data_IF_102475807320
#
_entry.id   IF_102475807320
#
_cell.length_a   1.000
_cell.length_b   1.000
_cell.length_c   1.000
_cell.angle_alpha   90.00
_cell.angle_beta   90.00
_cell.angle_gamma   90.00
#
_symmetry.space_group_name_H-M   'P 1'
#
loop_
_entity.id
_entity.type
_entity.pdbx_description
1 polymer ?
#
# COMPACT_ATOMS: atom_id res chain seq x y z
N UNK A 1 26.94 61.44 -28.88
CA UNK A 1 28.02 61.17 -29.99
C UNK A 1 27.26 59.57 -30.66
N UNK A 2 27.55 59.62 -31.85
CA UNK A 2 27.12 58.18 -32.59
C UNK A 2 27.25 57.11 -31.77
N UNK A 3 28.55 57.05 -31.19
CA UNK A 3 29.25 56.08 -30.72
C UNK A 3 28.61 55.37 -29.01
N UNK A 4 28.12 56.75 -28.70
CA UNK A 4 27.45 56.60 -27.55
C UNK A 4 25.98 55.89 -27.64
N UNK A 5 25.31 55.95 -28.58
CA UNK A 5 23.91 55.51 -29.16
C UNK A 5 24.22 54.04 -29.33
N UNK A 6 25.20 53.99 -30.32
CA UNK A 6 25.68 52.31 -30.47
C UNK A 6 25.92 51.51 -29.60
N UNK A 7 26.97 52.33 -28.19
CA UNK A 7 27.09 51.58 -26.77
C UNK A 7 25.56 50.97 -25.95
N UNK A 8 24.65 51.90 -26.39
CA UNK A 8 23.51 51.93 -25.83
C UNK A 8 22.67 50.51 -26.52
N UNK A 9 22.98 50.32 -27.34
CA UNK A 9 22.18 49.09 -28.68
C UNK A 9 23.06 48.11 -28.32
N UNK A 10 24.13 48.19 -28.01
CA UNK A 10 24.92 46.79 -27.71
C UNK A 10 24.50 46.64 -26.41
N UNK A 11 24.68 47.13 -25.54
CA UNK A 11 24.11 46.81 -23.61
C UNK A 11 22.65 46.02 -24.14
N UNK A 12 22.02 46.66 -24.82
CA UNK A 12 20.82 45.99 -25.01
C UNK A 12 20.76 44.67 -25.72
N UNK A 13 21.57 44.39 -26.63
CA UNK A 13 21.65 43.15 -26.98
C UNK A 13 22.15 42.45 -26.23
N UNK A 14 23.25 42.66 -25.64
CA UNK A 14 23.51 41.64 -24.46
C UNK A 14 23.00 41.53 -23.43
N UNK A 15 21.62 42.38 -22.77
CA UNK A 15 21.00 41.97 -22.03
C UNK A 15 20.04 40.48 -22.43
N UNK A 16 19.39 41.09 -24.16
CA UNK A 16 18.45 40.41 -24.29
C UNK A 16 19.19 38.50 -24.70
N UNK A 17 20.38 38.80 -25.47
CA UNK A 17 21.22 37.21 -25.48
C UNK A 17 21.28 36.71 -23.72
N UNK A 18 21.66 37.50 -23.22
CA UNK A 18 21.34 36.93 -21.67
C UNK A 18 19.84 36.29 -20.97
N UNK A 19 19.07 37.14 -21.46
CA UNK A 19 17.91 36.53 -21.12
C UNK A 19 17.22 35.20 -22.21
N UNK A 20 17.85 35.26 -23.23
CA UNK A 20 17.57 34.57 -24.44
C UNK A 20 18.18 33.09 -23.38
N UNK A 21 19.23 33.17 -23.24
CA UNK A 21 19.84 31.97 -22.43
C UNK A 21 19.45 31.32 -21.43
N UNK A 22 19.22 32.64 -20.90
CA UNK A 22 17.90 32.00 -19.10
C UNK A 22 16.72 30.95 -19.82
N UNK A 23 16.02 31.98 -20.47
CA UNK A 23 14.84 31.10 -20.97
C UNK A 23 15.35 29.92 -22.06
N UNK A 24 15.76 29.77 -22.45
CA UNK A 24 16.36 28.35 -23.33
C UNK A 24 16.82 27.61 -22.31
N UNK A 25 17.56 27.38 -21.39
CA UNK A 25 18.29 27.10 -20.33
C UNK A 25 17.03 26.28 -19.53
N UNK A 26 15.65 27.04 -18.93
CA UNK A 26 14.79 26.68 -18.62
C UNK A 26 14.03 25.90 -19.41
N UNK A 27 13.82 25.92 -20.28
CA UNK A 27 13.11 25.50 -21.58
C UNK A 27 13.81 24.32 -21.86
N UNK A 28 14.75 23.68 -21.66
CA UNK A 28 15.50 22.70 -21.83
C UNK A 28 15.25 21.37 -21.13
N UNK A 29 15.35 22.05 -19.67
CA UNK A 29 15.18 21.67 -18.06
C UNK A 29 13.61 21.09 -18.23
N UNK A 30 12.56 21.96 -18.20
CA UNK A 30 11.48 21.64 -18.71
C UNK A 30 10.90 20.60 -19.36
N UNK A 31 11.54 20.45 -20.59
CA UNK A 31 11.42 19.45 -21.71
C UNK A 31 11.88 18.18 -21.30
N UNK A 32 13.49 17.83 -20.45
CA UNK A 32 14.24 17.17 -19.98
C UNK A 32 12.91 16.22 -19.02
N UNK A 33 12.13 16.83 -18.09
CA UNK A 33 11.65 16.26 -16.95
C UNK A 33 10.52 15.86 -18.13
N UNK A 34 9.99 16.19 -18.55
CA UNK A 34 8.47 15.79 -19.68
C UNK A 34 9.07 14.39 -19.86
N UNK A 35 10.43 14.48 -20.44
CA UNK A 35 10.78 13.07 -21.29
C UNK A 35 11.28 12.37 -20.11
N UNK A 36 11.76 12.53 -18.95
CA UNK A 36 11.73 11.95 -17.65
C UNK A 36 10.24 10.85 -17.00
N UNK A 37 9.20 12.31 -17.07
CA UNK A 37 7.88 11.32 -16.84
C UNK A 37 7.38 10.32 -18.40
N UNK A 38 7.40 10.67 -18.82
CA UNK A 38 6.87 9.65 -19.96
C UNK A 38 7.66 8.49 -20.27
N UNK A 39 8.53 8.11 -19.78
CA UNK A 39 9.12 6.89 -19.54
C UNK A 39 8.92 6.37 -18.42
N UNK A 40 7.89 6.48 -17.44
CA UNK A 40 7.71 6.23 -16.50
C UNK A 40 6.26 6.27 -16.42
N UNK A 41 5.62 6.69 -17.26
CA UNK A 41 4.14 6.61 -17.62
C UNK A 41 3.33 5.50 -17.63
N UNK A 42 3.92 4.64 -18.24
CA UNK A 42 2.96 3.47 -18.60
C UNK A 42 3.60 2.66 -17.37
N UNK A 43 4.61 2.91 -16.08
CA UNK A 43 4.46 1.69 -15.53
C UNK A 43 3.73 2.44 -14.23
N UNK A 44 2.87 4.04 -14.28
CA UNK A 44 1.73 4.48 -13.65
C UNK A 44 0.45 4.00 -14.34
N UNK A 45 0.45 3.82 -14.95
CA UNK A 45 -1.08 3.50 -16.16
C UNK A 45 -0.82 2.08 -15.88
N UNK A 46 -0.03 1.37 -15.90
CA UNK A 46 -0.23 0.02 -15.29
C UNK A 46 -0.41 -0.56 -14.20
N UNK A 47 0.33 -0.24 -13.73
CA UNK A 47 0.00 0.23 -11.83
C UNK A 47 -1.78 0.71 -11.38
N UNK A 48 -2.51 1.82 -11.60
CA UNK A 48 -3.36 2.57 -11.53
C UNK A 48 -4.27 1.91 -12.29
N UNK A 49 -3.98 0.67 -13.97
CA UNK A 49 -5.58 -0.15 -13.57
C UNK A 49 -5.33 -1.72 -13.02
N UNK A 50 -4.17 -2.08 -12.64
CA UNK A 50 -4.15 -3.11 -11.52
C UNK A 50 -5.33 -2.79 -10.67
N UNK A 51 -4.44 -1.61 -9.82
CA UNK A 51 -5.27 -1.28 -8.39
C UNK A 51 -6.87 -1.47 -8.93
N UNK A 52 -7.62 -0.22 -9.93
CA UNK A 52 -8.69 -0.06 -9.93
C UNK A 52 -9.59 -1.19 -10.38
N UNK A 53 -8.97 -1.86 -11.32
CA UNK A 53 -9.68 -3.25 -12.00
C UNK A 53 -9.71 -4.95 -11.24
N UNK A 54 -8.46 -4.41 -10.59
CA UNK A 54 -8.62 -5.55 -9.41
C UNK A 54 -8.18 -5.62 -8.19
N UNK A 55 -7.00 -4.45 -7.58
CA UNK A 55 -6.92 -4.56 -6.24
C UNK A 55 -7.95 -4.08 -5.16
N UNK A 56 -8.37 -2.94 -5.97
CA UNK A 56 -9.89 -2.47 -4.76
C UNK A 56 -10.91 -3.54 -4.91
N UNK A 57 -11.32 -4.38 -6.09
CA UNK A 57 -12.44 -4.93 -6.17
C UNK A 57 -12.17 -6.54 -4.86
N UNK A 58 -10.82 -7.10 -5.27
CA UNK A 58 -10.42 -8.10 -4.08
C UNK A 58 -10.54 -7.45 -2.63
N UNK A 59 -9.80 -6.28 -2.52
CA UNK A 59 -10.54 -5.79 -0.95
C UNK A 59 -11.63 -5.54 -0.61
N UNK A 60 -12.36 -5.26 -1.67
CA UNK A 60 -13.82 -5.13 -1.22
C UNK A 60 -14.50 -6.09 -1.04
N UNK A 61 -14.16 -7.31 -1.56
CA UNK A 61 -14.67 -8.73 -1.36
C UNK A 61 -14.13 -9.10 -0.27
N UNK A 62 -13.22 -8.87 0.56
CA UNK A 62 -12.58 -9.39 1.66
C UNK A 62 -13.30 -8.53 2.77
N UNK A 63 -14.13 -7.10 2.76
CA UNK A 63 -14.12 -6.66 4.10
C UNK A 63 -15.82 -7.67 4.68
N UNK A 64 -16.10 -8.14 4.13
CA UNK A 64 -17.32 -9.59 4.55
C UNK A 64 -16.52 -11.35 5.16
N UNK A 65 -16.49 -10.75 6.69
CA UNK A 65 -15.93 -11.57 7.28
C UNK A 65 -16.85 -12.94 7.26
N UNK A 66 -16.37 -13.97 7.21
CA UNK A 66 -17.34 -15.67 7.18
C UNK A 66 -17.37 -15.88 8.29
N UNK A 67 -18.73 -16.51 8.88
CA UNK A 67 -19.40 -16.96 10.12
C UNK A 67 -18.66 -18.37 10.71
N UNK A 68 -17.94 -18.92 9.80
CA UNK A 68 -16.80 -19.88 10.09
C UNK A 68 -15.44 -20.20 10.39
N UNK A 69 -14.68 -20.29 11.42
CA UNK A 69 -13.46 -20.58 11.19
C UNK A 69 -12.53 -21.22 9.93
N UNK A 70 -13.52 -22.13 9.05
CA UNK A 70 -13.13 -23.14 8.02
C UNK A 70 -13.16 -22.18 6.78
N UNK A 71 -13.44 -21.24 6.91
CA UNK A 71 -13.84 -20.08 5.68
C UNK A 71 -12.71 -18.93 6.49
N UNK A 72 -12.86 -18.86 7.40
CA UNK A 72 -11.51 -17.45 7.64
C UNK A 72 -10.53 -17.99 7.60
N UNK A 73 -10.01 -18.80 7.81
CA UNK A 73 -8.66 -19.69 7.26
C UNK A 73 -8.60 -19.63 5.82
N UNK A 74 -9.34 -20.07 5.38
CA UNK A 74 -9.69 -20.03 3.91
C UNK A 74 -9.18 -18.60 3.14
N UNK A 75 -10.00 -17.77 3.85
CA UNK A 75 -10.53 -16.17 3.28
C UNK A 75 -8.42 -15.75 3.62
N UNK A 76 -7.93 -15.82 4.41
CA UNK A 76 -6.81 -15.72 5.04
C UNK A 76 -5.79 -16.04 3.94
N UNK A 77 -5.93 -17.27 3.06
CA UNK A 77 -4.82 -18.07 2.33
C UNK A 77 -5.03 -17.27 1.09
N UNK A 78 -6.72 -16.86 0.90
CA UNK A 78 -6.34 -16.01 -0.20
C UNK A 78 -5.88 -14.65 0.02
N UNK A 79 -6.14 -14.10 0.94
CA UNK A 79 -5.72 -12.84 1.36
C UNK A 79 -4.12 -12.70 1.20
N UNK A 80 -3.08 -13.66 1.33
CA UNK A 80 -1.60 -13.86 1.90
C UNK A 80 -1.42 -14.07 0.04
N UNK A 81 -2.14 -14.42 -0.58
CA UNK A 81 -2.01 -14.84 -2.13
C UNK A 81 -2.15 -13.10 -2.84
N UNK A 82 -3.05 -12.93 -2.55
CA UNK A 82 -3.50 -11.69 -3.57
C UNK A 82 -2.50 -10.41 -2.41
N UNK A 83 -2.16 -10.63 -1.21
CA UNK A 83 -1.24 -9.62 -0.75
C UNK A 83 0.04 -9.59 -1.23
N UNK A 84 0.53 -10.74 -1.81
CA UNK A 84 1.76 -10.73 -2.33
C UNK A 84 2.07 -10.00 -3.87
N UNK A 85 0.97 -10.25 -4.62
CA UNK A 85 1.07 -9.49 -5.53
C UNK A 85 0.67 -7.83 -5.94
N UNK A 86 -0.58 -8.01 -4.74
CA UNK A 86 -0.65 -6.22 -4.38
C UNK A 86 0.62 -5.13 -4.01
N UNK A 87 1.56 -5.74 -3.07
CA UNK A 87 2.62 -5.76 -2.52
C UNK A 87 3.82 -5.24 -3.55
N UNK A 88 3.53 -6.15 -4.80
CA UNK A 88 4.60 -5.94 -5.89
C UNK A 88 4.20 -4.80 -6.85
N UNK A 89 3.20 -4.86 -6.85
CA UNK A 89 2.22 -3.63 -7.62
C UNK A 89 2.60 -1.95 -6.71
N UNK A 90 2.05 -1.90 -5.53
CA UNK A 90 2.90 -1.05 -4.85
C UNK A 90 4.38 -0.61 -4.55
N UNK A 91 5.33 -1.81 -4.59
CA UNK A 91 6.66 -1.73 -4.89
C UNK A 91 6.98 -0.91 -6.14
N UNK A 92 6.68 -1.12 -7.49
CA UNK A 92 6.69 -0.76 -8.82
C UNK A 92 6.31 0.51 -8.85
N UNK A 93 5.23 0.96 -8.49
CA UNK A 93 4.40 2.29 -8.31
C UNK A 93 5.37 2.98 -7.48
N UNK A 94 5.93 2.82 -6.48
CA UNK A 94 6.71 4.05 -5.45
C UNK A 94 8.61 4.02 -5.73
N UNK A 95 8.72 2.67 -6.83
CA UNK A 95 10.14 3.05 -7.59
C UNK A 95 9.67 3.69 -8.61
N UNK A 96 8.68 4.47 -9.37
CA UNK A 96 8.32 5.01 -10.59
C UNK A 96 8.54 6.30 -9.86
N UNK A 97 7.58 6.47 -8.72
CA UNK A 97 7.29 7.80 -7.94
C UNK A 97 9.15 7.97 -7.67
N UNK A 98 10.10 7.62 -6.92
CA UNK A 98 11.00 7.85 -6.82
C UNK A 98 12.08 8.38 -7.99
N UNK A 99 11.68 7.97 -9.03
CA UNK A 99 12.47 8.60 -10.16
C UNK A 99 11.31 9.88 -10.03
N UNK A 100 10.66 10.03 -10.08
CA UNK A 100 9.88 11.50 -9.89
C UNK A 100 10.33 12.57 -8.78
N UNK A 101 10.98 11.96 -8.14
CA UNK A 101 11.42 13.40 -6.91
C UNK A 101 11.86 14.69 -6.93
N UNK A 102 12.28 14.80 -8.21
CA UNK A 102 13.01 16.17 -8.45
C UNK A 102 11.89 17.00 -9.29
N UNK A 103 10.79 16.53 -9.36
CA UNK A 103 9.44 17.10 -10.02
C UNK A 103 8.72 18.47 -9.35
N UNK A 104 8.91 18.31 -7.46
CA UNK A 104 8.88 19.10 -6.64
C UNK A 104 9.05 21.00 -6.93
N UNK A 105 10.48 20.88 -7.34
CA UNK A 105 10.58 22.51 -7.52
C UNK A 105 10.50 23.07 -8.69
N UNK A 106 9.51 22.66 -9.38
CA UNK A 106 9.12 23.41 -10.88
C UNK A 106 8.20 24.00 -11.01
N UNK A 107 7.78 25.19 -11.66
CA UNK A 107 6.55 25.56 -11.46
C UNK A 107 5.97 26.19 -12.62
N UNK A 108 6.34 25.87 -13.95
CA UNK A 108 5.98 26.71 -14.98
C UNK A 108 4.66 26.03 -15.41
N UNK A 109 3.50 26.63 -16.13
CA UNK A 109 2.44 25.95 -16.24
C UNK A 109 2.19 25.12 -17.86
N UNK A 110 3.39 24.78 -17.89
CA UNK A 110 3.78 23.89 -19.15
C UNK A 110 4.09 22.79 -18.92
N UNK A 111 4.77 22.23 -17.31
CA UNK A 111 4.74 21.20 -16.72
C UNK A 111 3.53 20.73 -15.87
N UNK A 112 2.70 22.03 -15.68
CA UNK A 112 1.82 21.89 -14.14
C UNK A 112 0.68 20.38 -14.71
N UNK A 113 0.39 20.40 -15.53
CA UNK A 113 -0.57 19.10 -16.55
C UNK A 113 0.44 17.92 -15.56
N UNK A 114 1.41 17.29 -15.97
CA UNK A 114 2.30 16.52 -15.44
C UNK A 114 2.49 16.24 -13.95
N UNK A 115 2.53 17.37 -13.13
CA UNK A 115 2.42 17.76 -11.81
C UNK A 115 1.07 16.73 -11.18
N UNK A 116 -0.13 17.46 -11.81
CA UNK A 116 -0.85 17.05 -11.93
C UNK A 116 -1.42 15.29 -11.53
N UNK A 117 -0.82 14.92 -12.54
CA UNK A 117 -0.83 13.86 -13.02
C UNK A 117 -0.35 12.77 -12.31
N UNK A 118 1.22 13.01 -12.05
CA UNK A 118 1.88 12.86 -10.95
C UNK A 118 0.91 12.51 -9.68
N UNK A 119 1.07 13.93 -9.12
CA UNK A 119 -0.18 13.66 -7.90
C UNK A 119 -1.16 12.93 -7.88
N UNK A 120 -2.28 12.50 -8.94
CA UNK A 120 -3.22 11.71 -8.68
C UNK A 120 -2.67 10.39 -8.80
N UNK A 121 -1.60 9.71 -9.47
CA UNK A 121 -0.96 8.37 -9.26
C UNK A 121 -0.22 8.17 -7.56
N UNK A 122 0.68 9.59 -7.09
CA UNK A 122 0.81 9.37 -5.85
C UNK A 122 -0.26 9.10 -5.07
N UNK A 123 -1.42 9.58 -5.01
CA UNK A 123 -2.50 9.61 -4.27
C UNK A 123 -2.78 8.83 -4.21
N UNK A 124 -3.74 7.99 -5.34
CA UNK A 124 -4.22 6.71 -5.71
C UNK A 124 -3.14 5.73 -5.27
N UNK A 125 -1.83 5.53 -5.42
CA UNK A 125 -0.65 4.14 -4.84
C UNK A 125 -1.19 4.82 -3.16
N UNK A 126 -0.98 5.55 -2.59
CA UNK A 126 -1.11 5.92 -1.31
C UNK A 126 -1.97 5.10 -0.66
N UNK A 127 -3.47 5.72 -1.16
CA UNK A 127 -4.44 5.55 -0.42
C UNK A 127 -4.86 3.46 -0.54
N UNK A 128 -4.32 3.02 -1.63
CA UNK A 128 -4.72 1.61 -1.94
C UNK A 128 -3.53 0.83 -1.25
N UNK A 129 -2.11 1.43 -0.53
CA UNK A 129 -1.45 0.72 0.21
C UNK A 129 -2.14 0.90 1.52
N UNK A 130 -2.52 1.78 1.88
CA UNK A 130 -3.12 2.03 3.25
C UNK A 130 -4.21 0.86 3.61
N UNK A 131 -5.08 1.05 2.18
CA UNK A 131 -5.91 0.30 1.99
C UNK A 131 -6.00 -1.41 2.60
N UNK A 132 -4.47 -1.67 1.69
CA UNK A 132 -3.66 -2.94 1.56
C UNK A 132 -3.23 -3.41 3.39
N UNK A 133 -3.02 -2.30 3.81
CA UNK A 133 -2.46 -2.53 5.46
C UNK A 133 -3.18 -2.77 6.37
N UNK A 134 -4.52 -1.67 6.17
CA UNK A 134 -5.59 -2.12 7.05
C UNK A 134 -6.11 -3.54 6.67
N UNK A 135 -6.46 -3.97 5.87
CA UNK A 135 -6.85 -5.43 5.13
C UNK A 135 -5.75 -6.47 6.11
N UNK A 136 -4.51 -6.59 5.94
CA UNK A 136 -3.30 -7.22 6.76
C UNK A 136 -3.68 -6.97 8.29
N UNK A 137 -3.57 -6.09 8.94
CA UNK A 137 -3.88 -5.91 10.01
C UNK A 137 -5.01 -6.78 10.89
N UNK A 138 -6.11 -6.12 9.58
CA UNK A 138 -7.25 -6.93 10.23
C UNK A 138 -7.33 -8.75 10.00
N UNK A 139 -6.63 -9.02 9.35
CA UNK A 139 -6.81 -10.52 8.45
C UNK A 139 -5.85 -11.36 10.13
N UNK A 140 -5.08 -10.58 10.20
CA UNK A 140 -3.87 -10.75 10.99
C UNK A 140 -4.99 -10.74 12.49
N UNK A 141 -5.28 -10.17 12.77
CA UNK A 141 -5.95 -9.82 14.23
C UNK A 141 -7.15 -11.14 14.17
N UNK A 142 -7.71 -11.06 13.03
CA UNK A 142 -8.95 -12.38 13.14
C UNK A 142 -8.20 -13.62 12.91
N UNK A 143 -7.34 -13.96 13.10
CA UNK A 143 -6.76 -15.55 13.11
C UNK A 143 -5.86 -15.72 14.81
N UNK A 144 -5.12 -14.50 15.05
CA UNK A 144 -4.93 -14.68 16.30
C UNK A 144 -6.17 -14.80 17.35
N UNK A 145 -7.11 -13.97 17.54
CA UNK A 145 -8.83 -13.84 18.20
C UNK A 145 -9.22 -15.47 17.96
N UNK A 146 -9.16 -16.18 17.09
CA UNK A 146 -9.71 -17.73 16.52
C UNK A 146 -8.88 -18.50 17.03
N UNK A 147 -7.34 -18.60 16.88
CA UNK A 147 -6.29 -19.45 17.70
C UNK A 147 -6.72 -19.12 19.16
N UNK A 148 -6.91 -18.52 19.62
CA UNK A 148 -7.02 -18.19 21.15
C UNK A 148 -8.28 -19.08 22.08
N UNK A 149 -9.18 -18.45 20.80
CA UNK A 149 -10.85 -19.52 21.03
C UNK A 149 -11.02 -21.29 21.18
N UNK A 150 -9.76 -21.71 19.98
CA UNK A 150 -9.52 -22.82 19.85
C UNK A 150 -8.90 -23.28 20.78
N UNK A 151 -7.82 -22.40 21.38
CA UNK A 151 -6.90 -22.85 22.31
C UNK A 151 -7.68 -23.17 23.91
N UNK A 152 -9.04 -22.24 24.26
CA UNK A 152 -9.74 -22.09 25.14
C UNK A 152 -10.24 -23.21 24.87
N UNK A 153 -11.18 -23.57 24.04
CA UNK A 153 -12.15 -24.43 23.58
C UNK A 153 -11.33 -25.92 23.67
N UNK A 154 -10.23 -26.09 23.47
CA UNK A 154 -9.20 -27.40 23.70
C UNK A 154 -9.03 -27.28 25.36
N UNK A 155 -8.87 -26.54 25.98
CA UNK A 155 -8.68 -26.26 27.67
C UNK A 155 -9.46 -26.64 28.02
N UNK A 156 -10.91 -26.23 27.96
CA UNK A 156 -12.58 -26.70 28.51
C UNK A 156 -12.60 -28.27 28.33
N UNK A 157 -12.52 -28.61 27.12
CA UNK A 157 -12.63 -30.05 26.70
C UNK A 157 -11.59 -31.17 27.51
N UNK A 158 -10.59 -30.87 28.14
CA UNK A 158 -9.53 -31.36 28.55
C UNK A 158 -9.64 -31.67 30.27
N UNK A 159 -10.41 -30.07 30.84
CA UNK A 159 -11.29 -29.80 32.25
C UNK A 159 -12.16 -30.78 32.19
N UNK A 160 -13.30 -30.58 31.29
CA UNK A 160 -14.39 -31.86 31.08
C UNK A 160 -13.87 -33.45 31.58
N UNK A 161 -13.42 -33.39 30.75
CA UNK A 161 -12.74 -35.02 30.82
C UNK A 161 -11.92 -35.22 31.68
N UNK A 162 -11.20 -34.31 32.52
CA UNK A 162 -10.21 -34.29 33.77
C UNK A 162 -11.50 -34.58 34.96
N UNK A 163 -12.57 -33.39 34.80
CA UNK A 163 -13.35 -33.98 36.17
C UNK A 163 -14.25 -34.98 36.12
N UNK A 164 -15.05 -35.73 34.90
CA UNK A 164 -15.18 -37.18 34.77
C UNK A 164 -14.62 -37.98 35.13
N UNK A 165 -12.87 -38.62 35.08
CA UNK A 165 -12.64 -39.39 35.43
C UNK A 165 -11.86 -39.03 36.57
N UNK A 166 -11.89 -38.03 37.36
CA UNK A 166 -12.01 -37.56 39.14
C UNK A 166 -13.20 -38.16 39.52
N UNK A 167 -14.07 -37.96 38.67
CA UNK A 167 -15.09 -38.03 39.51
C UNK A 167 -16.06 -39.70 39.45
N UNK A 168 -14.91 -40.51 38.63
CA UNK A 168 -15.49 -41.88 38.36
C UNK A 168 -14.79 -42.38 38.96
N UNK A 169 -13.44 -42.14 39.56
CA UNK A 169 -12.42 -42.16 40.43
C UNK A 169 -13.15 -41.98 41.93
N UNK A 170 -13.28 -41.13 42.30
CA UNK A 170 -14.14 -40.81 43.51
C UNK A 170 -15.58 -42.05 44.11
N UNK A 171 -16.24 -42.00 42.46
CA UNK A 171 -17.27 -43.07 42.72
C UNK A 171 -16.70 -45.01 42.90
N UNK A 172 -15.51 -45.04 42.71
CA UNK A 172 -14.50 -46.75 42.38
C UNK A 172 -14.65 -46.38 44.01
N UNK A 173 -14.04 -45.12 44.84
CA UNK A 173 -13.22 -45.49 46.14
C UNK A 173 -14.60 -45.44 47.22
N UNK A 174 -15.27 -44.75 46.71
CA UNK A 174 -16.44 -44.58 47.99
C UNK A 174 -17.22 -45.64 48.13
N UNK A 175 -17.14 -46.96 46.80
CA UNK A 175 -18.18 -48.17 46.48
C UNK A 175 -17.25 -49.24 47.31
N UNK A 176 -15.88 -49.08 46.92
CA UNK A 176 -14.84 -50.12 47.78
C UNK A 176 -15.31 -49.90 49.14
N UNK A 177 -15.14 -48.85 50.02
CA UNK A 177 -15.12 -48.46 51.11
C UNK A 177 -16.53 -49.01 52.00
N UNK A 178 -17.53 -48.89 51.41
CA UNK A 178 -18.45 -49.90 52.03
C UNK A 178 -19.24 -51.11 52.09
N UNK A 179 -18.17 -51.83 51.11
CA UNK A 179 -18.23 -53.33 51.20
C UNK A 179 -17.18 -53.90 52.24
N UNK A 180 -16.67 -52.89 53.14
CA UNK A 180 -16.06 -53.28 54.10
C UNK A 180 -15.65 -53.40 55.74
N UNK A 181 -17.26 -53.48 55.61
CA UNK A 181 -17.99 -53.39 57.29
C UNK A 181 -18.76 -54.18 57.09
#
# INVERSE_FOLDING_TARGET
DALDAAGVLYNRVDEGVHWLVMASNKRIQELELVMEFEKVEECFKEVSSWIENVGRKKLKEMINLDDSLEMLLQAQKQFREFDLVASEYCRRGQEALKKMDRWEDFSSVDVHSYRVKLQTYRDQLEEFCTQLDESRHRVCETVRLYEFFDKVRQGNCCMEEGVKTCSGSVRSVVVYEIYKI
#
